data_IF_966288797864
#
_entry.id   IF_966288797864
#
_cell.length_a   1.000
_cell.length_b   1.000
_cell.length_c   1.000
_cell.angle_alpha   90.00
_cell.angle_beta   90.00
_cell.angle_gamma   90.00
#
_symmetry.space_group_name_H-M   'P 1'
#
loop_
_entity.id
_entity.type
_entity.pdbx_description
1 polymer ?
#
# COMPACT_ATOMS: atom_id res chain seq x y z
N UNK A 1 -8.00 36.77 -26.01
CA UNK A 1 -8.73 37.55 -24.82
C UNK A 1 -9.47 36.40 -24.22
N UNK A 2 -9.50 36.19 -22.59
CA UNK A 2 -9.82 34.96 -21.93
C UNK A 2 -11.68 35.67 -21.71
N UNK A 3 -12.34 34.83 -22.12
CA UNK A 3 -13.76 35.19 -21.75
C UNK A 3 -14.32 35.07 -20.04
N UNK A 4 -14.18 36.57 -19.52
CA UNK A 4 -14.75 36.46 -18.20
C UNK A 4 -15.43 35.15 -17.18
N UNK A 5 -16.04 34.44 -17.88
CA UNK A 5 -16.93 33.15 -17.41
C UNK A 5 -15.66 32.25 -17.27
N UNK A 6 -14.89 32.03 -18.30
CA UNK A 6 -13.70 30.54 -18.11
C UNK A 6 -12.89 31.28 -17.54
N UNK A 7 -12.03 32.38 -16.98
CA UNK A 7 -11.92 32.77 -15.37
C UNK A 7 -12.09 32.96 -14.15
N UNK A 8 -13.62 32.29 -14.41
CA UNK A 8 -14.44 32.83 -12.97
C UNK A 8 -14.55 31.04 -12.77
N UNK A 9 -14.89 29.90 -13.83
CA UNK A 9 -15.26 28.56 -13.86
C UNK A 9 -13.74 28.02 -13.21
N UNK A 10 -12.76 29.18 -13.96
CA UNK A 10 -11.00 27.94 -13.77
C UNK A 10 -10.83 28.34 -12.05
N UNK A 11 -11.31 29.82 -11.92
CA UNK A 11 -10.81 29.64 -10.19
C UNK A 11 -11.49 28.82 -9.05
N UNK A 12 -13.29 28.86 -9.57
CA UNK A 12 -13.85 27.79 -8.80
C UNK A 12 -13.32 26.59 -8.43
N UNK A 13 -12.74 26.32 -9.78
CA UNK A 13 -11.68 24.49 -9.66
C UNK A 13 -10.68 24.40 -9.65
N UNK A 14 -10.07 25.74 -8.89
CA UNK A 14 -8.61 25.87 -8.59
C UNK A 14 -8.66 25.00 -6.71
N UNK A 15 -9.82 25.09 -6.55
CA UNK A 15 -9.99 24.53 -5.16
C UNK A 15 -10.29 22.96 -5.23
N UNK A 16 -10.30 22.15 -6.20
CA UNK A 16 -10.21 20.73 -6.23
C UNK A 16 -8.98 20.43 -6.54
N UNK A 17 -8.03 21.55 -7.01
CA UNK A 17 -6.36 20.40 -6.58
C UNK A 17 -5.34 21.18 -5.19
N UNK A 18 -5.75 21.62 -4.03
CA UNK A 18 -5.00 22.87 -2.99
C UNK A 18 -4.13 22.57 -3.05
N UNK A 19 -3.68 21.52 -2.94
CA UNK A 19 -1.83 21.64 -2.88
C UNK A 19 -1.08 21.91 -4.09
N UNK A 20 -1.59 21.69 -5.13
CA UNK A 20 -0.96 22.16 -6.42
C UNK A 20 -1.21 23.53 -6.87
N UNK A 21 -1.95 24.10 -6.52
CA UNK A 21 -2.61 25.84 -6.59
C UNK A 21 -1.66 26.20 -5.43
N UNK A 22 -1.48 25.76 -4.09
CA UNK A 22 -0.76 26.29 -3.16
C UNK A 22 0.86 26.16 -3.87
N UNK A 23 0.92 25.06 -4.12
CA UNK A 23 2.65 25.11 -4.72
C UNK A 23 2.68 26.07 -6.20
N UNK A 24 1.82 26.08 -6.86
CA UNK A 24 1.32 27.56 -8.04
C UNK A 24 2.13 28.72 -7.68
N UNK A 25 0.97 29.03 -6.68
CA UNK A 25 1.33 30.09 -5.85
C UNK A 25 2.40 30.60 -5.00
N UNK A 26 2.88 29.63 -4.70
CA UNK A 26 4.67 29.91 -4.01
C UNK A 26 5.91 30.11 -5.26
N UNK A 27 5.33 28.95 -5.89
CA UNK A 27 6.11 28.97 -7.15
C UNK A 27 6.25 29.96 -8.54
N UNK A 28 5.15 30.85 -8.97
CA UNK A 28 4.84 31.71 -9.85
C UNK A 28 4.66 30.48 -10.71
N UNK A 29 3.97 29.66 -10.52
CA UNK A 29 3.66 28.89 -11.86
C UNK A 29 2.07 28.98 -12.07
N UNK A 30 1.33 28.83 -13.60
CA UNK A 30 -0.02 28.65 -13.46
C UNK A 30 -0.76 27.70 -13.14
N UNK A 31 -1.38 28.03 -12.29
CA UNK A 31 -2.20 25.86 -11.99
C UNK A 31 -3.70 25.65 -12.64
N UNK A 32 -4.34 26.73 -13.67
CA UNK A 32 -4.98 26.30 -14.63
C UNK A 32 -4.66 27.28 -15.69
N UNK A 33 -4.52 26.38 -17.10
CA UNK A 33 -4.15 25.26 -17.31
C UNK A 33 -2.86 24.95 -16.84
N UNK A 34 -2.60 23.66 -15.97
CA UNK A 34 -1.24 23.20 -16.22
C UNK A 34 -0.47 22.86 -17.59
N UNK A 35 1.04 23.15 -17.09
CA UNK A 35 1.88 22.38 -17.92
C UNK A 35 2.34 20.87 -18.06
N UNK A 36 2.26 20.16 -18.47
CA UNK A 36 3.32 18.62 -18.27
C UNK A 36 4.40 18.99 -16.85
N UNK A 37 5.11 19.90 -17.50
CA UNK A 37 6.53 20.57 -16.84
C UNK A 37 6.05 21.08 -15.61
N UNK A 38 4.87 21.98 -15.10
CA UNK A 38 5.06 21.95 -14.29
C UNK A 38 4.20 21.26 -13.14
N UNK A 39 3.71 20.09 -13.70
CA UNK A 39 3.20 19.43 -12.90
C UNK A 39 4.61 18.37 -12.44
N UNK A 40 5.56 17.85 -13.41
CA UNK A 40 6.64 17.03 -13.12
C UNK A 40 7.37 17.63 -12.14
N UNK A 41 7.51 19.19 -12.06
CA UNK A 41 8.32 19.75 -11.21
C UNK A 41 7.84 20.08 -9.88
N UNK A 42 6.63 20.06 -9.66
CA UNK A 42 5.76 20.03 -8.44
C UNK A 42 5.88 18.81 -7.75
N UNK A 43 5.69 17.70 -8.26
CA UNK A 43 6.48 16.58 -7.73
C UNK A 43 7.65 16.37 -7.23
N UNK A 44 8.26 16.19 -8.03
CA UNK A 44 9.81 16.36 -7.94
C UNK A 44 9.97 17.49 -6.26
N UNK A 45 9.49 18.81 -6.83
CA UNK A 45 9.69 19.47 -5.43
C UNK A 45 9.08 18.71 -3.92
N UNK A 46 7.97 18.02 -4.04
CA UNK A 46 7.17 17.61 -3.33
C UNK A 46 7.38 16.36 -3.16
N UNK A 47 8.61 15.49 -3.46
CA UNK A 47 9.01 14.41 -3.62
C UNK A 47 9.06 13.60 -1.64
N UNK A 48 9.63 14.34 -1.26
CA UNK A 48 9.77 14.09 0.36
C UNK A 48 8.07 13.80 1.00
N UNK A 49 7.01 14.37 0.84
CA UNK A 49 5.75 13.87 0.94
C UNK A 49 5.69 12.65 1.03
N UNK A 50 6.00 11.60 -0.44
CA UNK A 50 5.86 10.46 -0.98
C UNK A 50 4.89 10.21 -1.46
N UNK A 51 4.71 9.18 -1.84
CA UNK A 51 3.58 8.75 -2.54
C UNK A 51 1.72 8.81 -2.29
N UNK A 52 1.84 8.01 -1.24
CA UNK A 52 0.90 8.19 -0.58
C UNK A 52 -0.19 9.93 -0.35
N UNK A 53 0.66 10.73 -0.19
CA UNK A 53 0.33 12.07 -0.88
C UNK A 53 0.16 13.01 -1.90
N UNK A 54 1.57 12.84 -2.12
CA UNK A 54 1.35 13.56 -4.36
C UNK A 54 0.74 11.96 -5.41
N UNK A 55 0.30 10.74 -5.08
CA UNK A 55 -0.59 10.28 -6.00
C UNK A 55 -1.74 11.07 -6.01
N UNK A 56 -2.55 11.15 -4.88
CA UNK A 56 -3.66 11.62 -4.42
C UNK A 56 -3.88 13.32 -4.89
N UNK A 57 -2.54 14.20 -5.29
CA UNK A 57 -2.54 15.47 -5.21
C UNK A 57 -2.56 15.95 -6.87
N UNK A 58 -1.87 14.87 -7.47
CA UNK A 58 -1.84 14.25 -8.93
C UNK A 58 -2.94 14.12 -9.60
N UNK A 59 -3.58 13.41 -9.07
CA UNK A 59 -5.26 12.83 -9.88
C UNK A 59 -6.60 13.71 -9.40
N UNK A 60 -5.86 15.10 -8.21
CA UNK A 60 -6.61 16.39 -8.14
C UNK A 60 -6.08 16.94 -9.41
N UNK A 61 -5.19 17.61 -9.85
CA UNK A 61 -4.87 17.71 -11.17
C UNK A 61 -5.56 17.45 -12.36
N UNK A 62 -5.20 16.04 -12.61
CA UNK A 62 -6.18 15.26 -13.42
C UNK A 62 -7.62 15.67 -13.69
N UNK A 63 -8.31 15.70 -12.55
CA UNK A 63 -9.82 15.51 -12.31
C UNK A 63 -10.50 17.32 -12.74
N UNK A 64 -9.34 18.28 -12.37
CA UNK A 64 -9.72 19.66 -12.43
C UNK A 64 -9.81 19.87 -13.44
N UNK A 65 -8.23 19.50 -14.71
CA UNK A 65 -8.68 19.75 -15.95
C UNK A 65 -9.48 19.01 -16.83
N UNK A 66 -9.74 18.13 -16.81
CA UNK A 66 -10.75 17.26 -16.92
C UNK A 66 -12.19 18.01 -17.00
N UNK A 67 -12.25 18.38 -15.63
CA UNK A 67 -13.72 18.69 -15.27
C UNK A 67 -13.94 20.15 -16.12
N UNK A 68 -13.04 20.77 -16.69
CA UNK A 68 -12.51 22.15 -16.78
C UNK A 68 -12.54 21.96 -19.09
N UNK A 69 -12.95 20.60 -19.26
CA UNK A 69 -12.48 20.62 -20.50
C UNK A 69 -11.11 20.75 -21.45
N UNK A 70 -10.35 20.77 -20.45
CA UNK A 70 -8.72 21.04 -20.97
C UNK A 70 -7.70 19.68 -20.52
N UNK A 71 -6.94 19.85 -21.60
CA UNK A 71 -5.66 18.99 -21.68
C UNK A 71 -5.54 17.90 -20.34
N UNK A 72 -5.56 16.96 -20.12
CA UNK A 72 -4.84 16.41 -18.63
C UNK A 72 -3.34 16.21 -18.84
N UNK A 73 -3.03 17.30 -17.87
CA UNK A 73 -1.15 17.46 -18.01
C UNK A 73 -0.50 16.21 -17.27
N UNK A 74 -1.42 15.50 -16.60
CA UNK A 74 -0.30 14.31 -15.67
C UNK A 74 -0.42 13.14 -16.77
N UNK A 75 -0.80 12.97 -17.66
CA UNK A 75 -0.62 12.41 -18.83
C UNK A 75 0.59 12.09 -19.44
N UNK A 76 1.40 13.14 -19.52
CA UNK A 76 2.49 13.24 -19.85
C UNK A 76 3.80 12.68 -19.28
N UNK A 77 4.84 12.47 -20.54
CA UNK A 77 5.73 11.25 -20.44
C UNK A 77 6.74 11.88 -18.92
N UNK A 78 6.83 13.23 -19.18
CA UNK A 78 7.35 13.86 -18.15
C UNK A 78 6.90 14.03 -16.22
N UNK A 79 5.43 13.97 -16.15
CA UNK A 79 4.73 13.50 -15.10
C UNK A 79 5.18 12.16 -14.19
N UNK A 80 4.76 11.15 -15.36
CA UNK A 80 5.35 9.79 -15.05
C UNK A 80 6.88 9.28 -14.50
N UNK A 81 7.37 10.20 -15.56
CA UNK A 81 8.68 10.09 -15.22
C UNK A 81 9.42 10.73 -13.70
N UNK A 82 8.67 11.54 -13.55
CA UNK A 82 8.95 12.74 -11.70
C UNK A 82 8.20 11.49 -11.00
N UNK A 83 7.21 10.75 -11.22
CA UNK A 83 6.54 10.10 -9.97
C UNK A 83 7.61 8.94 -9.99
N UNK A 84 7.74 8.04 -11.13
CA UNK A 84 8.72 6.75 -11.02
C UNK A 84 9.89 6.86 -10.29
N UNK A 85 10.55 8.07 -10.15
CA UNK A 85 11.76 8.77 -9.27
C UNK A 85 11.05 8.65 -7.96
N UNK A 86 9.85 8.74 -7.00
CA UNK A 86 9.48 8.33 -6.15
C UNK A 86 9.48 6.76 -5.69
N UNK A 87 10.06 6.27 -4.20
CA UNK A 87 10.23 5.45 -3.82
C UNK A 87 8.75 4.30 -4.07
N UNK A 88 9.30 3.30 -5.24
CA UNK A 88 7.94 2.59 -5.17
C UNK A 88 7.69 1.36 -4.26
N UNK A 89 6.52 1.48 -4.55
CA UNK A 89 6.21 0.24 -3.18
C UNK A 89 6.59 -0.97 -3.56
N UNK A 90 7.38 -2.08 -2.95
CA UNK A 90 8.29 -3.03 -3.14
C UNK A 90 7.37 -4.08 -3.39
N UNK A 91 7.12 -5.03 -4.80
CA UNK A 91 6.37 -6.23 -5.21
C UNK A 91 6.30 -7.33 -3.84
N UNK A 92 5.46 -7.72 -3.58
CA UNK A 92 5.28 -8.39 -2.38
C UNK A 92 5.69 -9.96 -2.64
N UNK A 93 6.78 -10.25 -1.65
CA UNK A 93 7.89 -10.99 -1.65
C UNK A 93 7.91 -12.23 -2.15
N UNK A 94 6.58 -12.80 -1.67
CA UNK A 94 6.23 -14.33 -2.14
C UNK A 94 5.84 -14.63 -3.37
N UNK A 95 5.99 -13.53 -4.47
CA UNK A 95 5.67 -13.42 -5.85
C UNK A 95 6.85 -13.76 -7.01
N UNK A 96 6.45 -15.04 -8.17
CA UNK A 96 7.70 -14.84 -8.67
C UNK A 96 8.03 -14.00 -9.35
N UNK A 97 9.65 -14.13 -9.82
CA UNK A 97 10.35 -12.69 -10.35
C UNK A 97 9.55 -12.04 -11.99
N UNK A 98 8.68 -13.57 -12.54
CA UNK A 98 8.07 -12.74 -13.47
C UNK A 98 7.11 -11.38 -13.13
N UNK A 99 6.34 -11.93 -12.07
CA UNK A 99 4.92 -11.01 -11.89
C UNK A 99 5.71 -9.66 -11.02
N UNK A 100 6.82 -9.88 -10.10
CA UNK A 100 7.23 -9.17 -9.34
C UNK A 100 7.62 -7.76 -10.98
N UNK A 101 7.90 -7.57 -11.84
CA UNK A 101 8.18 -7.02 -12.93
C UNK A 101 6.87 -6.20 -13.79
N UNK A 102 5.79 -7.25 -13.24
CA UNK A 102 4.55 -6.81 -13.76
C UNK A 102 4.18 -5.88 -13.45
N UNK A 103 3.86 -6.17 -12.03
CA UNK A 103 3.83 -5.45 -10.36
C UNK A 103 4.58 -3.60 -10.76
N UNK A 104 5.72 -3.88 -11.26
CA UNK A 104 6.44 -2.72 -10.86
C UNK A 104 5.58 -1.89 -12.29
N UNK A 105 5.01 -2.27 -13.27
CA UNK A 105 4.12 -0.93 -14.35
C UNK A 105 2.99 -1.01 -14.33
N UNK A 106 2.03 -1.67 -12.99
CA UNK A 106 0.81 -0.99 -12.65
C UNK A 106 0.79 0.33 -12.31
N UNK A 107 -0.49 0.80 -12.10
CA UNK A 107 -1.19 1.67 -11.39
C UNK A 107 -0.48 2.09 -9.96
N UNK A 108 -0.41 2.82 -9.62
CA UNK A 108 0.03 3.22 -8.07
C UNK A 108 -0.93 2.59 -7.27
N UNK A 109 -2.05 3.18 -7.69
CA UNK A 109 -3.24 2.81 -6.65
C UNK A 109 -3.54 1.17 -6.64
N UNK A 110 -3.34 0.25 -7.58
CA UNK A 110 -3.70 -0.78 -8.02
C UNK A 110 -2.27 -1.34 -6.74
N UNK A 111 -0.98 -0.93 -7.17
CA UNK A 111 0.08 -1.56 -6.34
C UNK A 111 0.02 -1.73 -4.56
N UNK A 112 -0.41 -0.53 -4.37
CA UNK A 112 -1.25 0.04 -3.04
C UNK A 112 -2.04 -1.33 -2.35
N UNK A 113 -2.94 -1.07 -3.23
CA UNK A 113 -4.04 -2.59 -2.83
C UNK A 113 -3.50 -3.56 -3.02
N UNK A 114 -2.85 -4.16 -4.19
CA UNK A 114 -2.25 -5.76 -3.93
C UNK A 114 -1.39 -5.82 -2.88
N UNK A 115 -0.29 -4.48 -2.25
CA UNK A 115 0.86 -5.10 -1.26
C UNK A 115 -0.20 -5.08 0.06
N UNK A 116 -1.11 -4.46 0.06
CA UNK A 116 -1.79 -4.51 1.26
C UNK A 116 -2.61 -5.85 1.76
N UNK A 117 -3.35 -5.97 0.88
CA UNK A 117 -3.59 -7.42 0.25
C UNK A 117 -3.10 -8.94 0.57
N UNK A 118 -1.84 -8.38 0.25
CA UNK A 118 -1.15 -9.77 0.09
C UNK A 118 0.06 -9.58 2.06
N UNK A 119 0.24 -8.42 2.18
CA UNK A 119 0.16 -8.08 3.31
C UNK A 119 -0.37 -8.60 4.86
N UNK A 120 -1.61 -9.00 4.20
CA UNK A 120 -2.97 -9.20 5.01
C UNK A 120 -2.90 -10.51 4.85
N UNK A 121 -2.55 -11.10 4.09
CA UNK A 121 -2.65 -12.74 3.63
C UNK A 121 -1.61 -13.36 4.22
N UNK A 122 -0.44 -12.95 4.34
CA UNK A 122 0.97 -13.23 4.92
C UNK A 122 0.49 -13.24 6.62
N UNK A 123 0.12 -11.93 7.10
CA UNK A 123 -0.35 -12.15 8.20
C UNK A 123 -1.25 -13.58 8.80
N UNK A 124 -2.15 -13.63 8.69
CA UNK A 124 -2.83 -14.45 8.74
C UNK A 124 -2.14 -15.69 8.23
N UNK A 125 -1.95 -16.52 7.57
CA UNK A 125 -1.00 -17.29 7.26
C UNK A 125 -0.09 -17.69 8.40
N UNK A 126 0.95 -16.60 8.29
CA UNK A 126 1.70 -16.60 9.80
C UNK A 126 1.55 -17.20 10.91
N UNK A 127 -0.03 -16.27 11.71
CA UNK A 127 -0.75 -16.34 12.80
C UNK A 127 -1.45 -18.27 12.36
N UNK A 128 -2.02 -18.66 11.72
CA UNK A 128 -2.64 -19.85 12.01
C UNK A 128 -1.11 -21.56 11.23
N UNK A 129 0.12 -21.36 11.13
CA UNK A 129 1.17 -21.13 11.13
C UNK A 129 1.21 -21.58 12.75
N UNK A 130 1.55 -20.43 13.57
CA UNK A 130 1.53 -20.44 14.77
C UNK A 130 1.05 -21.34 15.66
N UNK A 131 0.14 -21.06 15.45
CA UNK A 131 -1.44 -21.68 16.33
C UNK A 131 -1.25 -23.23 15.53
N UNK A 132 -1.15 -23.50 14.96
CA UNK A 132 -0.98 -25.08 14.26
C UNK A 132 0.53 -25.35 15.54
N UNK A 133 1.30 -24.99 15.22
CA UNK A 133 2.79 -25.30 15.98
C UNK A 133 2.08 -25.08 17.30
N UNK A 134 1.85 -24.08 18.13
CA UNK A 134 1.40 -24.00 19.61
C UNK A 134 0.27 -25.44 19.55
N UNK A 135 -0.65 -25.85 18.45
CA UNK A 135 -1.58 -27.14 19.01
C UNK A 135 -0.74 -28.29 19.06
N UNK A 136 0.41 -28.76 18.03
CA UNK A 136 0.75 -29.70 18.06
C UNK A 136 1.80 -29.59 19.17
N UNK A 137 2.63 -28.43 19.65
CA UNK A 137 3.07 -28.18 20.99
C UNK A 137 2.38 -28.98 22.56
N UNK A 138 1.31 -28.56 22.44
CA UNK A 138 0.50 -29.23 23.04
C UNK A 138 0.19 -30.26 23.24
N UNK A 139 -0.42 -31.21 22.55
CA UNK A 139 -1.05 -32.64 22.11
C UNK A 139 0.36 -33.27 22.35
N UNK A 140 1.88 -33.14 21.82
CA UNK A 140 2.63 -33.89 22.94
C UNK A 140 2.50 -33.70 24.37
N UNK A 141 2.50 -32.21 24.39
CA UNK A 141 2.91 -32.18 26.42
C UNK A 141 1.69 -32.92 26.61
N UNK A 142 0.17 -32.80 26.29
CA UNK A 142 -0.91 -34.15 26.37
C UNK A 142 -0.07 -35.45 26.65
N UNK A 143 0.32 -36.27 25.56
CA UNK A 143 0.67 -37.25 25.41
C UNK A 143 1.64 -37.72 26.06
N UNK A 144 2.82 -37.13 26.78
CA UNK A 144 3.48 -37.23 27.58
C UNK A 144 2.75 -37.52 29.38
N UNK A 145 2.04 -36.28 29.67
CA UNK A 145 1.08 -36.46 30.60
C UNK A 145 0.43 -38.00 30.79
N UNK A 146 -0.39 -38.25 30.04
CA UNK A 146 -1.38 -39.58 30.11
C UNK A 146 -0.52 -40.56 29.65
N UNK A 147 0.89 -40.74 29.34
CA UNK A 147 1.95 -42.05 29.40
C UNK A 147 2.44 -41.96 31.00
N UNK A 148 2.51 -40.78 31.21
CA UNK A 148 3.13 -40.75 32.90
C UNK A 148 2.22 -41.38 33.41
N UNK A 149 1.40 -40.83 33.36
CA UNK A 149 -0.27 -41.47 34.77
C UNK A 149 0.07 -42.81 34.42
N UNK A 150 0.29 -43.41 33.46
CA UNK A 150 -0.46 -45.37 33.35
C UNK A 150 0.97 -45.94 33.54
N UNK A 151 2.39 -45.03 33.21
CA UNK A 151 3.56 -46.25 34.03
C UNK A 151 3.23 -45.61 35.61
N UNK A 152 2.74 -44.46 36.28
CA UNK A 152 2.84 -44.76 37.97
C UNK A 152 1.71 -45.62 38.02
N UNK A 153 0.44 -45.71 37.89
CA UNK A 153 -0.78 -46.59 37.71
C UNK A 153 -0.08 -48.23 37.92
N UNK A 154 0.91 -48.17 36.92
CA UNK A 154 1.14 -49.81 36.86
C UNK A 154 2.00 -50.27 37.85
N UNK A 155 2.86 -49.06 38.27
CA UNK A 155 3.79 -49.77 39.54
C UNK A 155 3.43 -49.68 41.08
N UNK A 156 2.12 -48.93 41.26
CA UNK A 156 1.55 -48.77 42.30
C UNK A 156 0.22 -50.05 42.55
N UNK A 157 -0.27 -50.77 41.16
CA UNK A 157 -0.71 -51.96 41.08
C UNK A 157 0.47 -53.50 41.55
N UNK A 158 1.03 -53.45 41.03
CA UNK A 158 2.31 -53.81 41.33
C UNK A 158 2.82 -54.04 42.52
N UNK A 159 3.08 -53.13 43.12
CA UNK A 159 3.58 -53.22 44.88
C UNK A 159 2.61 -53.53 45.83
N UNK A 160 1.31 -53.11 45.75
CA UNK A 160 0.31 -53.79 46.24
C UNK A 160 -0.16 -55.59 46.41
N UNK A 161 0.36 -55.75 45.49
CA UNK A 161 0.19 -57.50 45.25
C UNK A 161 1.01 -58.52 45.63
N UNK A 162 1.96 -57.95 46.65
CA UNK A 162 3.31 -58.73 47.14
C UNK A 162 3.25 -59.12 48.66
N UNK A 163 1.95 -58.61 48.99
CA UNK A 163 1.82 -58.86 50.52
C UNK A 163 0.66 -59.44 51.05
N UNK A 164 0.33 -60.79 50.67
CA UNK A 164 -0.33 -61.76 51.31
C UNK A 164 0.37 -62.92 51.17
#
# INVERSE_FOLDING_TARGET
>A
MTHPLLTALAQARLRDAPMFVKWCELNGATACPATPASVARFVTDCASLGMSRLWPAVQDISRMHVALGLADPTLGGLAASAMSGIAAIPPPRSWPGRFKRQFDALPYDIQTHLASHEAQRERALRRAQNDAAAARQRLVAFEAQTKGKETNGSEAATAAGDNN
#
